data_IF_596396246287
#
_entry.id   IF_596396246287
#
_cell.length_a   1.000
_cell.length_b   1.000
_cell.length_c   1.000
_cell.angle_alpha   90.00
_cell.angle_beta   90.00
_cell.angle_gamma   90.00
#
_symmetry.space_group_name_H-M   'P 1'
#
loop_
_entity.id
_entity.type
_entity.pdbx_description
1 polymer ?
#
# COMPACT_ATOMS: atom_id res chain seq x y z
N UNK A 1 4.49 20.80 -15.63
CA UNK A 1 3.64 19.44 -15.13
C UNK A 1 4.63 19.16 -14.05
N UNK A 2 4.05 18.68 -12.84
CA UNK A 2 5.02 18.82 -11.93
C UNK A 2 5.09 16.64 -12.17
N UNK A 3 6.22 16.09 -12.61
CA UNK A 3 6.75 14.93 -12.67
C UNK A 3 7.11 14.23 -11.31
N UNK A 4 5.91 13.17 -11.43
CA UNK A 4 5.90 12.54 -9.77
C UNK A 4 7.29 11.97 -9.44
N UNK A 5 7.89 12.77 -8.43
CA UNK A 5 9.10 12.18 -8.17
C UNK A 5 9.08 11.84 -7.34
N UNK A 6 8.66 10.09 -7.27
CA UNK A 6 9.14 9.37 -6.51
C UNK A 6 10.33 8.76 -6.79
N UNK A 7 11.40 8.80 -5.68
CA UNK A 7 12.99 8.99 -5.71
C UNK A 7 13.18 7.04 -5.30
N UNK A 8 11.42 6.38 -5.29
CA UNK A 8 11.52 4.91 -4.55
C UNK A 8 10.22 4.34 -5.23
N UNK A 9 10.07 3.29 -5.95
CA UNK A 9 8.84 2.59 -6.79
C UNK A 9 8.48 1.51 -5.90
N UNK A 10 7.55 0.72 -5.34
CA UNK A 10 7.43 -0.53 -5.44
C UNK A 10 6.17 -0.85 -6.19
N UNK A 11 6.41 -1.96 -7.34
CA UNK A 11 5.05 -2.22 -8.25
C UNK A 11 4.58 -3.27 -7.62
N UNK A 12 3.40 -3.69 -6.66
CA UNK A 12 3.00 -5.39 -6.69
C UNK A 12 1.63 -5.52 -7.20
N UNK A 13 1.13 -6.85 -6.78
CA UNK A 13 -0.25 -7.05 -7.42
C UNK A 13 -1.27 -6.79 -5.99
N UNK A 14 -0.45 -6.39 -4.96
CA UNK A 14 -1.47 -5.66 -3.68
C UNK A 14 -0.89 -4.79 -3.34
N UNK A 15 -2.23 -3.99 -2.47
CA UNK A 15 -1.64 -3.09 -1.76
C UNK A 15 -1.27 -3.42 -0.41
N UNK A 16 -0.81 -2.27 0.47
CA UNK A 16 -0.14 -2.75 1.87
C UNK A 16 -1.85 -2.69 2.49
N UNK A 17 -2.93 -2.62 1.58
CA UNK A 17 -4.26 -2.40 2.80
C UNK A 17 -5.21 -3.13 1.95
N UNK A 18 -6.13 -3.55 2.34
CA UNK A 18 -7.45 -4.69 1.73
C UNK A 18 -8.56 -2.94 2.13
N UNK A 19 -9.49 -2.94 1.25
CA UNK A 19 -10.90 -2.86 1.35
C UNK A 19 -11.80 -3.76 1.76
N UNK A 20 -12.10 -3.67 3.17
CA UNK A 20 -13.54 -4.21 3.52
C UNK A 20 -14.75 -3.68 3.56
N UNK A 21 -16.14 -4.62 3.62
CA UNK A 21 -17.18 -4.11 3.48
C UNK A 21 -17.81 -4.62 5.04
N UNK A 22 -18.34 -3.54 5.90
CA UNK A 22 -18.98 -3.65 7.31
C UNK A 22 -20.43 -4.32 6.93
N UNK A 23 -20.56 -5.10 8.33
CA UNK A 23 -22.09 -5.40 8.10
C UNK A 23 -23.24 -4.98 7.84
N UNK A 24 -22.84 -3.28 8.03
CA UNK A 24 -23.76 -1.88 8.19
C UNK A 24 -23.91 -1.97 6.76
N UNK A 25 -22.52 -2.25 5.68
CA UNK A 25 -22.29 -1.83 4.53
C UNK A 25 -21.24 -0.59 4.77
N UNK A 26 -20.77 -0.30 5.69
CA UNK A 26 -20.00 1.10 5.66
C UNK A 26 -18.80 0.17 4.76
N UNK A 27 -17.66 1.08 4.67
CA UNK A 27 -16.48 0.62 3.75
C UNK A 27 -15.47 1.02 5.35
N UNK A 28 -14.77 0.15 5.38
CA UNK A 28 -13.49 -0.08 6.06
C UNK A 28 -12.28 -0.32 5.13
N UNK A 29 -10.95 0.04 5.72
CA UNK A 29 -9.73 -0.17 5.58
C UNK A 29 -8.87 -0.79 6.64
N UNK A 30 -7.97 -2.12 6.26
CA UNK A 30 -7.33 -2.57 6.83
C UNK A 30 -5.92 -3.24 6.58
N UNK A 31 -5.14 -3.23 7.42
CA UNK A 31 -3.96 -4.10 6.37
C UNK A 31 -3.99 -4.92 5.85
N UNK A 32 -3.21 -5.36 4.68
CA UNK A 32 -3.19 -6.78 3.85
C UNK A 32 -2.82 -7.63 4.07
N UNK A 33 -2.85 -8.84 4.42
CA UNK A 33 -1.80 -10.12 5.62
C UNK A 33 -0.93 -10.29 4.44
N UNK A 34 0.23 -11.26 5.31
CA UNK A 34 1.15 -11.92 3.95
C UNK A 34 3.13 -10.97 4.22
N UNK A 35 3.67 -12.13 3.65
CA UNK A 35 4.82 -11.83 4.22
C UNK A 35 5.49 -10.44 3.22
N UNK A 36 5.06 -10.39 1.86
CA UNK A 36 5.56 -8.92 1.29
C UNK A 36 5.51 -7.73 1.69
N UNK A 37 4.15 -7.52 2.30
CA UNK A 37 4.06 -6.23 3.09
C UNK A 37 4.23 -6.25 4.64
N UNK A 38 4.56 -7.34 4.78
CA UNK A 38 5.35 -7.12 6.41
C UNK A 38 6.58 -6.63 5.93
N UNK A 39 7.38 -7.48 4.97
CA UNK A 39 8.43 -7.02 4.99
C UNK A 39 8.93 -5.99 4.19
N UNK A 40 8.15 -5.09 3.67
CA UNK A 40 8.55 -4.08 3.07
C UNK A 40 8.26 -2.13 3.36
N UNK A 41 6.74 -2.78 4.55
CA UNK A 41 6.74 -1.86 5.01
C UNK A 41 7.72 -1.17 5.97
N UNK A 42 8.59 -1.74 6.27
CA UNK A 42 10.27 -0.72 7.19
C UNK A 42 10.68 -0.06 5.88
N UNK A 43 10.78 -0.31 4.97
CA UNK A 43 11.55 -0.15 3.66
C UNK A 43 10.62 1.55 3.33
N UNK A 44 9.46 1.14 3.15
CA UNK A 44 8.28 2.53 2.80
C UNK A 44 8.65 3.59 3.96
N UNK A 45 8.75 3.09 4.83
CA UNK A 45 8.93 4.04 6.21
C UNK A 45 10.00 4.84 6.21
N UNK A 46 11.24 4.46 5.40
CA UNK A 46 12.90 4.37 5.69
C UNK A 46 12.69 5.51 3.90
N UNK A 47 12.01 5.73 3.30
CA UNK A 47 12.44 6.54 1.59
C UNK A 47 11.14 7.18 1.56
N UNK A 48 11.09 8.36 1.17
CA UNK A 48 10.21 8.78 0.58
C UNK A 48 10.50 8.10 -0.87
N UNK A 49 8.79 7.54 -1.09
CA UNK A 49 8.43 6.84 -2.17
C UNK A 49 6.89 6.37 -2.34
N UNK A 50 6.72 5.76 -3.54
CA UNK A 50 5.23 5.39 -3.98
C UNK A 50 5.24 4.01 -4.17
N UNK A 51 3.99 3.30 -3.42
CA UNK A 51 3.57 2.37 -4.08
C UNK A 51 2.30 1.84 -4.62
N UNK A 52 2.84 0.98 -5.78
CA UNK A 52 1.64 1.11 -6.75
C UNK A 52 1.33 -0.36 -7.06
N UNK A 53 0.08 -0.73 -6.47
CA UNK A 53 -1.01 -1.99 -6.86
C UNK A 53 -2.44 -1.93 -7.09
N UNK A 54 -2.94 -2.96 -7.15
CA UNK A 54 -4.30 -3.42 -7.12
C UNK A 54 -4.89 -3.51 -5.73
#
# INVERSE_FOLDING_TARGET
>A
MPTGEADFVVVANRLPVDRVTGADGSTAWRRSPGGLVTALAPVMRAQTGAWIGW
#
